data_IF_916264673021
#
_entry.id   IF_916264673021
#
_cell.length_a   1.000
_cell.length_b   1.000
_cell.length_c   1.000
_cell.angle_alpha   90.00
_cell.angle_beta   90.00
_cell.angle_gamma   90.00
#
_symmetry.space_group_name_H-M   'P 1'
#
loop_
_entity.id
_entity.type
_entity.pdbx_description
1 polymer ?
#
# COMPACT_ATOMS: atom_id res chain seq x y z
N UNK A 1 2.57 7.61 20.76
CA UNK A 1 1.78 9.46 21.02
C UNK A 1 2.17 10.39 19.94
N UNK A 2 1.10 10.38 19.05
CA UNK A 2 1.14 11.43 18.15
C UNK A 2 1.37 12.81 18.96
N UNK A 3 2.30 13.51 18.50
CA UNK A 3 2.95 15.00 19.75
C UNK A 3 1.50 15.73 19.21
N UNK A 4 0.83 16.70 19.75
CA UNK A 4 -0.13 17.32 19.37
C UNK A 4 0.35 18.49 18.00
N UNK A 5 -0.22 18.90 17.32
CA UNK A 5 0.00 20.45 16.23
C UNK A 5 -0.20 21.42 17.24
N UNK A 6 1.15 22.28 16.71
CA UNK A 6 0.97 23.65 17.38
C UNK A 6 1.52 24.45 17.55
N UNK A 7 1.61 25.84 18.07
CA UNK A 7 2.45 26.67 18.59
C UNK A 7 2.83 26.23 20.00
N UNK A 8 4.09 26.10 20.57
CA UNK A 8 4.08 26.06 21.91
C UNK A 8 4.84 27.35 22.07
N UNK A 9 4.85 28.07 23.20
CA UNK A 9 5.69 28.58 23.88
C UNK A 9 6.53 27.86 25.20
N UNK A 10 7.84 28.54 24.94
CA UNK A 10 8.63 28.17 25.99
C UNK A 10 9.20 29.06 26.38
N UNK A 11 9.19 29.80 27.63
CA UNK A 11 9.73 30.35 28.24
C UNK A 11 11.48 30.28 29.35
N UNK A 12 12.03 30.67 29.08
CA UNK A 12 13.09 30.16 29.73
C UNK A 12 13.44 31.75 31.00
N UNK A 13 13.75 30.82 31.97
CA UNK A 13 14.27 31.97 32.91
C UNK A 13 15.15 31.86 33.79
N UNK A 14 15.93 32.72 34.13
CA UNK A 14 17.12 32.70 34.75
C UNK A 14 17.50 33.34 35.48
N UNK A 15 17.75 33.58 36.97
CA UNK A 15 17.59 34.32 38.23
C UNK A 15 19.23 34.86 38.01
N UNK A 16 20.09 35.70 38.25
CA UNK A 16 21.11 35.58 38.51
C UNK A 16 21.52 35.77 40.02
N UNK A 17 22.91 35.93 40.62
CA UNK A 17 23.24 35.84 42.04
C UNK A 17 22.58 37.20 42.94
N UNK A 18 22.25 37.97 42.63
CA UNK A 18 21.22 38.86 43.05
C UNK A 18 19.95 38.79 42.92
N UNK A 19 19.47 38.24 42.54
CA UNK A 19 17.99 38.41 41.91
C UNK A 19 17.40 38.53 41.26
N UNK A 20 17.96 38.80 39.94
CA UNK A 20 17.52 39.80 39.04
C UNK A 20 17.19 38.40 38.17
N UNK A 21 15.99 38.45 37.71
CA UNK A 21 15.52 38.09 36.22
C UNK A 21 15.12 38.07 34.89
N UNK A 22 15.78 37.49 34.38
CA UNK A 22 15.88 37.53 32.39
C UNK A 22 14.65 36.37 32.52
N UNK A 23 13.75 36.11 31.43
CA UNK A 23 13.31 36.06 30.82
C UNK A 23 13.16 35.94 29.47
N UNK A 24 13.19 34.48 28.53
CA UNK A 24 12.86 34.65 26.90
C UNK A 24 12.31 33.83 26.67
N UNK A 25 11.32 34.07 25.67
CA UNK A 25 10.36 32.88 25.24
C UNK A 25 10.80 32.66 23.71
N UNK A 26 10.26 31.52 23.28
CA UNK A 26 10.47 30.58 22.13
C UNK A 26 9.52 30.44 21.66
N UNK A 27 8.58 30.25 20.69
CA UNK A 27 7.71 29.73 20.16
C UNK A 27 8.28 28.51 19.22
N UNK A 28 7.81 27.27 19.26
CA UNK A 28 8.55 26.30 19.17
C UNK A 28 6.84 25.46 17.91
N UNK A 29 7.22 25.70 16.92
CA UNK A 29 6.19 25.23 15.84
C UNK A 29 6.40 23.53 16.02
N UNK A 30 5.46 22.90 16.28
CA UNK A 30 5.12 21.39 16.06
C UNK A 30 4.13 21.08 14.44
N UNK A 31 4.80 20.38 13.39
CA UNK A 31 4.49 20.37 11.98
C UNK A 31 4.12 18.91 11.78
N UNK A 32 3.50 18.12 11.65
CA UNK A 32 3.25 17.14 10.73
C UNK A 32 3.63 17.01 9.19
N UNK A 33 5.13 16.11 8.99
CA UNK A 33 5.60 16.30 8.05
C UNK A 33 4.88 15.30 7.30
N UNK A 34 4.73 15.65 5.97
CA UNK A 34 3.59 15.28 5.17
C UNK A 34 4.76 14.34 4.31
N UNK A 35 4.66 13.06 4.09
CA UNK A 35 5.58 12.27 3.80
C UNK A 35 4.65 11.13 2.77
N UNK A 36 4.78 11.44 1.07
CA UNK A 36 3.91 10.76 0.04
C UNK A 36 5.26 9.45 -0.14
N UNK A 37 4.05 8.67 -0.62
CA UNK A 37 4.61 7.38 -1.04
C UNK A 37 5.26 7.50 -2.46
N UNK A 38 6.23 6.89 -3.11
CA UNK A 38 6.76 7.22 -4.23
C UNK A 38 7.34 6.08 -5.05
N UNK A 39 6.92 4.88 -4.59
CA UNK A 39 7.05 3.87 -4.97
C UNK A 39 6.71 2.49 -4.63
N UNK A 40 5.98 1.57 -4.99
CA UNK A 40 5.13 0.09 -4.51
C UNK A 40 5.69 -0.87 -4.70
N UNK A 41 6.21 -1.86 -3.80
CA UNK A 41 6.73 -3.33 -4.03
C UNK A 41 5.64 -3.72 -3.89
N UNK A 42 4.87 -4.95 -4.63
CA UNK A 42 3.52 -5.98 -4.95
C UNK A 42 3.79 -6.68 -3.89
N UNK A 43 2.86 -7.12 -3.31
CA UNK A 43 2.65 -8.92 -2.64
C UNK A 43 1.45 -9.74 -3.03
N UNK A 44 1.17 -10.76 -3.03
CA UNK A 44 0.60 -11.47 -3.23
C UNK A 44 0.43 -12.61 -2.17
N UNK A 45 -0.71 -12.73 -1.17
CA UNK A 45 -0.50 -13.24 0.18
C UNK A 45 0.32 -13.15 0.70
N UNK A 46 1.07 -12.30 1.13
CA UNK A 46 1.77 -11.47 1.35
C UNK A 46 3.66 -12.37 1.04
N UNK A 47 3.65 -12.58 -0.19
CA UNK A 47 4.77 -13.15 -0.52
C UNK A 47 5.29 -11.59 -1.91
N UNK A 48 6.67 -11.95 -2.03
CA UNK A 48 6.97 -10.77 -3.06
C UNK A 48 6.33 -10.96 -4.15
N UNK A 49 5.96 -9.75 -5.26
CA UNK A 49 6.01 -10.34 -6.52
C UNK A 49 7.42 -9.98 -7.18
N UNK A 50 8.03 -11.07 -8.17
CA UNK A 50 9.62 -10.80 -8.48
C UNK A 50 8.99 -11.09 -9.81
N UNK A 51 10.46 -10.09 -10.57
CA UNK A 51 10.16 -10.00 -12.27
C UNK A 51 8.78 -9.27 -12.76
N UNK A 52 7.91 -8.75 -11.75
CA UNK A 52 6.51 -8.34 -12.53
C UNK A 52 5.66 -9.13 -12.68
N UNK A 53 5.66 -10.83 -12.35
CA UNK A 53 4.92 -11.74 -12.31
C UNK A 53 4.74 -12.64 -11.06
N UNK A 54 3.30 -13.05 -10.93
CA UNK A 54 3.26 -14.00 -9.88
C UNK A 54 2.23 -15.15 -10.57
N UNK A 55 2.92 -16.24 -10.20
CA UNK A 55 2.28 -17.67 -10.78
C UNK A 55 1.42 -18.10 -9.63
N UNK A 56 0.52 -18.47 -10.05
CA UNK A 56 -0.77 -19.71 -8.74
C UNK A 56 -0.32 -20.79 -9.71
N UNK A 57 0.09 -22.34 -8.87
CA UNK A 57 -0.25 -22.88 -9.48
C UNK A 57 -1.61 -23.96 -8.62
N UNK A 58 -2.66 -24.87 -9.86
CA UNK A 58 -3.88 -24.90 -9.73
C UNK A 58 -3.49 -25.93 -8.28
N UNK A 59 -2.47 -26.81 -8.38
CA UNK A 59 -2.34 -28.00 -7.18
C UNK A 59 -2.15 -27.24 -5.80
N UNK A 60 -2.01 -26.20 -5.84
CA UNK A 60 -2.17 -25.60 -4.51
C UNK A 60 -3.51 -24.51 -4.22
N UNK A 61 -4.19 -24.30 -4.46
CA UNK A 61 -5.35 -23.31 -4.31
C UNK A 61 -6.47 -22.92 -5.86
N UNK A 62 -6.17 -24.37 -6.63
CA UNK A 62 -7.45 -24.69 -7.54
C UNK A 62 -8.40 -26.13 -7.23
N UNK A 63 -8.45 -26.36 -6.33
CA UNK A 63 -9.51 -27.81 -6.12
C UNK A 63 -10.51 -27.70 -7.53
N UNK A 64 -10.42 -28.72 -8.06
CA UNK A 64 -11.41 -29.32 -8.97
C UNK A 64 -12.51 -28.19 -8.88
N UNK A 65 -13.01 -27.08 -9.71
CA UNK A 65 -14.13 -26.54 -9.17
C UNK A 65 -13.62 -24.95 -8.69
N UNK A 66 -12.74 -25.10 -7.73
CA UNK A 66 -12.74 -23.72 -6.64
C UNK A 66 -11.49 -23.00 -6.46
N UNK A 67 -11.67 -22.28 -7.69
CA UNK A 67 -10.39 -20.64 -7.04
C UNK A 67 -10.45 -20.17 -5.80
N UNK A 68 -9.14 -20.49 -4.66
CA UNK A 68 -9.41 -19.78 -3.64
C UNK A 68 -8.71 -18.30 -4.10
N UNK A 69 -9.70 -17.15 -3.93
CA UNK A 69 -9.04 -16.32 -3.56
C UNK A 69 -7.81 -15.94 -3.22
N UNK A 70 -6.83 -14.70 -3.96
CA UNK A 70 -5.57 -14.44 -3.17
C UNK A 70 -5.88 -13.01 -3.29
N UNK A 71 -5.23 -12.10 -2.00
CA UNK A 71 -4.65 -10.95 -2.21
C UNK A 71 -3.63 -10.41 -2.32
N UNK A 72 -4.04 -9.46 -3.28
CA UNK A 72 -2.47 -8.55 -3.29
C UNK A 72 -2.84 -7.13 -2.54
N UNK A 73 -1.14 -7.32 -2.07
CA UNK A 73 -1.14 -6.50 -1.14
C UNK A 73 0.53 -5.69 -1.90
N UNK A 74 0.61 -4.37 -1.20
CA UNK A 74 1.91 -3.40 -1.45
C UNK A 74 2.76 -3.23 0.11
N UNK A 75 3.90 -2.86 -0.20
CA UNK A 75 4.70 -1.86 0.53
C UNK A 75 5.28 -0.54 0.08
N UNK A 76 4.67 0.25 0.67
CA UNK A 76 5.13 1.80 0.15
C UNK A 76 6.58 1.71 0.68
N UNK A 77 7.05 2.77 -0.14
CA UNK A 77 8.43 3.25 0.36
C UNK A 77 8.28 4.98 0.06
N UNK A 78 8.72 5.69 1.10
CA UNK A 78 8.95 5.14 2.10
C UNK A 78 8.41 4.54 2.92
N UNK A 79 9.08 3.63 3.74
CA UNK A 79 8.14 2.47 4.94
C UNK A 79 6.99 3.38 5.64
N UNK A 80 7.90 4.86 6.22
CA UNK A 80 7.16 5.45 7.58
C UNK A 80 6.42 7.17 6.53
N UNK A 81 5.90 6.56 5.00
CA UNK A 81 4.55 6.79 4.34
C UNK A 81 3.49 7.27 4.83
N UNK A 82 2.72 8.36 5.32
CA UNK A 82 1.71 9.02 5.65
C UNK A 82 0.95 9.74 5.61
N UNK A 83 1.08 9.97 4.05
CA UNK A 83 0.03 10.98 2.84
C UNK A 83 -1.06 9.86 2.16
N UNK A 84 -0.43 8.64 2.44
CA UNK A 84 -2.31 7.56 1.45
C UNK A 84 -3.59 8.49 1.95
N UNK A 85 -4.21 8.54 0.59
CA UNK A 85 -5.89 8.76 0.70
C UNK A 85 -6.67 8.26 0.07
N UNK A 86 -6.00 7.07 -0.61
CA UNK A 86 -6.55 5.99 -1.61
C UNK A 86 -5.94 5.17 -2.34
N UNK A 87 -6.16 3.57 -2.13
CA UNK A 87 -5.58 2.65 -3.38
C UNK A 87 -6.45 1.88 -3.80
N UNK A 88 -6.18 2.25 -5.02
CA UNK A 88 -6.68 1.59 -6.32
C UNK A 88 -6.17 0.44 -6.98
N UNK A 89 -7.05 -0.56 -7.05
CA UNK A 89 -6.49 -2.09 -7.56
C UNK A 89 -7.35 -2.48 -8.78
N UNK A 90 -6.79 -2.53 -9.75
CA UNK A 90 -7.70 -2.94 -11.00
C UNK A 90 -6.48 -4.14 -11.81
N UNK A 91 -7.64 -4.90 -12.76
CA UNK A 91 -7.05 -6.14 -13.40
C UNK A 91 -7.98 -5.70 -14.47
N UNK A 92 -6.88 -5.88 -16.17
CA UNK A 92 -6.76 -5.59 -17.35
C UNK A 92 -8.20 -6.57 -17.87
N UNK A 93 -7.95 -8.03 -17.16
CA UNK A 93 -8.95 -9.18 -17.98
C UNK A 93 -9.95 -9.26 -17.23
N UNK A 94 -11.03 -8.40 -17.23
CA UNK A 94 -12.60 -8.52 -16.22
C UNK A 94 -13.27 -9.40 -16.80
N UNK A 95 -13.29 -10.21 -17.96
CA UNK A 95 -13.99 -11.37 -18.22
C UNK A 95 -13.30 -12.39 -17.68
N UNK A 96 -12.58 -12.73 -17.14
CA UNK A 96 -12.04 -14.21 -16.11
C UNK A 96 -11.54 -13.67 -14.74
N UNK A 97 -11.06 -12.30 -14.55
CA UNK A 97 -10.59 -11.88 -12.87
C UNK A 97 -11.83 -11.09 -12.88
N UNK A 98 -11.90 -10.65 -10.99
CA UNK A 98 -12.40 -9.33 -10.80
C UNK A 98 -11.17 -9.58 -9.29
N UNK A 99 -11.17 -8.30 -8.99
CA UNK A 99 -10.46 -7.75 -8.12
C UNK A 99 -11.57 -6.37 -7.24
N UNK A 100 -11.44 -6.75 -5.46
CA UNK A 100 -12.17 -5.90 -5.32
C UNK A 100 -11.34 -4.82 -4.44
N UNK A 101 -11.44 -3.75 -3.66
CA UNK A 101 -11.08 -2.43 -3.15
C UNK A 101 -9.87 -3.25 -1.67
N UNK A 102 -10.20 -4.44 -1.62
CA UNK A 102 -9.43 -5.12 -0.14
C UNK A 102 -8.29 -5.74 -1.24
N UNK A 103 -8.26 -5.31 -2.54
CA UNK A 103 -7.43 -6.05 -3.38
C UNK A 103 -7.34 -8.10 -3.22
N UNK A 104 -8.22 -8.36 -3.18
CA UNK A 104 -8.59 -9.57 -3.41
C UNK A 104 -8.87 -9.80 -4.93
N UNK A 105 -7.98 -10.99 -5.52
CA UNK A 105 -8.56 -11.31 -6.85
C UNK A 105 -9.47 -13.02 -6.50
N UNK A 106 -10.61 -12.87 -7.46
CA UNK A 106 -11.12 -13.81 -7.90
C UNK A 106 -11.44 -14.03 -9.60
N UNK A 107 -11.64 -15.65 -9.75
CA UNK A 107 -11.95 -15.67 -11.11
C UNK A 107 -13.33 -15.40 -11.45
N UNK A 108 -14.17 -15.04 -12.22
CA UNK A 108 -15.53 -14.50 -12.74
C UNK A 108 -15.50 -16.44 -13.04
N UNK A 109 -15.16 -16.56 -14.33
CA UNK A 109 -15.27 -17.94 -15.39
C UNK A 109 -14.84 -19.45 -14.23
N UNK A 110 -14.84 -19.97 -13.28
CA UNK A 110 -14.60 -20.89 -12.64
C UNK A 110 -14.79 -22.31 -13.69
N UNK A 111 -15.85 -22.31 -14.97
CA UNK A 111 -16.05 -23.41 -15.79
C UNK A 111 -15.35 -23.05 -16.54
N UNK A 112 -14.83 -22.45 -17.59
CA UNK A 112 -14.36 -22.03 -18.94
C UNK A 112 -12.74 -21.98 -19.06
N UNK A 113 -12.15 -22.13 -17.88
CA UNK A 113 -9.88 -22.59 -18.27
C UNK A 113 -10.47 -23.90 -18.38
N UNK A 114 -10.22 -23.96 -19.96
CA UNK A 114 -9.79 -25.45 -20.34
C UNK A 114 -8.76 -25.92 -19.73
N UNK A 115 -8.74 -27.32 -18.94
CA UNK A 115 -7.53 -28.23 -17.96
C UNK A 115 -6.71 -28.11 -18.65
N UNK A 116 -6.32 -27.24 -19.48
CA UNK A 116 -4.86 -27.56 -20.47
C UNK A 116 -4.16 -26.14 -20.17
N UNK A 117 -4.68 -24.76 -20.30
CA UNK A 117 -4.32 -23.40 -20.02
C UNK A 117 -4.16 -22.64 -18.74
N UNK A 118 -3.10 -22.01 -18.95
CA UNK A 118 -3.11 -20.93 -17.99
C UNK A 118 -3.88 -19.35 -18.63
N UNK A 119 -4.30 -19.07 -17.60
CA UNK A 119 -4.86 -17.56 -17.58
C UNK A 119 -3.80 -16.68 -17.10
N UNK A 120 -3.98 -15.37 -17.43
CA UNK A 120 -2.90 -14.21 -16.87
C UNK A 120 -4.60 -13.00 -17.25
N UNK A 121 -4.04 -12.15 -16.40
CA UNK A 121 -4.24 -10.68 -16.10
C UNK A 121 -3.21 -9.80 -15.77
N UNK A 122 -3.02 -8.89 -16.11
CA UNK A 122 -1.98 -6.94 -15.45
C UNK A 122 -3.12 -6.97 -14.23
N UNK A 123 -2.13 -6.59 -13.26
CA UNK A 123 -2.97 -6.24 -11.35
C UNK A 123 -2.45 -4.87 -11.96
N UNK A 124 -2.56 -3.59 -11.87
CA UNK A 124 -2.39 -2.74 -11.31
C UNK A 124 -2.84 -2.28 -9.59
N UNK A 125 -1.70 -1.45 -8.97
CA UNK A 125 -2.45 -1.07 -7.60
C UNK A 125 -1.75 0.65 -7.91
N UNK A 126 -2.62 1.18 -7.55
CA UNK A 126 -2.18 2.97 -7.63
C UNK A 126 -2.21 3.54 -6.21
N UNK A 127 -1.70 4.11 -5.44
CA UNK A 127 -1.48 4.63 -4.30
C UNK A 127 -1.78 6.21 -4.72
N UNK A 128 -2.58 6.94 -3.68
CA UNK A 128 -2.93 8.40 -4.32
C UNK A 128 -2.96 9.02 -2.86
N UNK A 129 -1.81 9.91 -2.60
CA UNK A 129 -1.55 10.69 -1.53
C UNK A 129 -2.20 11.90 -1.80
N UNK A 130 -1.72 12.58 -0.79
CA UNK A 130 -2.73 14.04 0.14
C UNK A 130 -2.34 14.96 -0.93
N UNK A 131 -1.29 15.31 -1.76
CA UNK A 131 -0.86 16.03 -2.30
C UNK A 131 -1.70 16.10 -3.77
N UNK A 132 -1.81 15.13 -4.10
CA UNK A 132 -2.14 14.53 -5.53
C UNK A 132 -1.79 13.51 -6.07
N UNK A 133 -0.65 13.43 -5.79
CA UNK A 133 0.77 12.67 -6.48
C UNK A 133 0.12 10.70 -6.58
N UNK A 134 0.39 10.56 -7.23
CA UNK A 134 0.22 9.08 -7.43
C UNK A 134 1.63 7.95 -7.49
N UNK A 135 1.82 6.90 -6.74
CA UNK A 135 2.79 5.52 -6.97
C UNK A 135 1.71 4.58 -7.58
N UNK A 136 2.16 4.13 -8.62
CA UNK A 136 1.31 3.15 -9.31
C UNK A 136 2.66 1.61 -9.77
N UNK A 137 2.30 0.45 -9.63
CA UNK A 137 3.25 -0.39 -9.80
C UNK A 137 2.14 -1.70 -10.51
N UNK A 138 3.07 -2.58 -11.33
CA UNK A 138 2.26 -3.32 -12.04
C UNK A 138 2.79 -4.50 -11.92
N UNK A 139 2.02 -6.12 -11.96
CA UNK A 139 2.43 -6.84 -12.33
C UNK A 139 1.88 -7.91 -13.27
N UNK A 140 1.84 -8.95 -13.72
CA UNK A 140 1.25 -10.07 -14.09
C UNK A 140 0.81 -11.38 -13.73
N UNK A 141 -0.10 -11.36 -13.26
CA UNK A 141 -1.18 -12.94 -12.45
C UNK A 141 -1.28 -13.42 -13.19
N UNK A 142 -0.71 -14.96 -12.77
CA UNK A 142 -1.00 -16.04 -13.60
C UNK A 142 -1.62 -17.27 -12.98
N UNK A 143 -2.73 -17.57 -13.48
CA UNK A 143 -3.29 -19.04 -12.51
C UNK A 143 -2.85 -20.46 -13.70
N UNK A 144 -2.03 -21.22 -13.53
CA UNK A 144 -1.61 -21.98 -14.25
C UNK A 144 -2.22 -23.33 -13.46
N UNK A 145 -3.02 -24.13 -14.28
CA UNK A 145 -3.12 -25.70 -13.72
C UNK A 145 -1.96 -27.02 -13.25
N UNK A 146 -2.02 -26.93 -12.53
CA UNK A 146 -1.49 -28.56 -12.44
C UNK A 146 -1.46 -29.38 -13.43
#
# INVERSE_FOLDING_TARGET
KTADKGTFNLTVKVVDEWGREYTKAYAINVINVVIPVTSLELTVDGNAVTDGKYTVSSGSKLTFGKFTSVTVGYIPTPADANAITSVDYKVDDTANFSIDNSGKITLTTIGKVNPLSSIATKVTVTVTNADGSTAVSEFTFTVTKA
#
